data_IF_784289128494
#
_entry.id   IF_784289128494
#
_cell.length_a   1.000
_cell.length_b   1.000
_cell.length_c   1.000
_cell.angle_alpha   90.00
_cell.angle_beta   90.00
_cell.angle_gamma   90.00
#
_symmetry.space_group_name_H-M   'P 1'
#
loop_
_entity.id
_entity.type
_entity.pdbx_description
1 polymer ?
#
# COMPACT_ATOMS: atom_id res chain seq x y z
N UNK A 1 40.25 11.01 6.50
CA UNK A 1 39.01 11.34 6.23
C UNK A 1 37.61 10.63 6.55
N UNK A 2 36.72 11.29 7.56
CA UNK A 2 35.79 10.27 8.25
C UNK A 2 34.62 10.17 7.20
N UNK A 3 34.11 8.71 7.41
CA UNK A 3 33.46 8.17 6.05
C UNK A 3 32.18 9.13 6.72
N UNK A 4 31.45 10.24 6.17
CA UNK A 4 30.04 10.24 6.65
C UNK A 4 29.45 9.38 6.02
N UNK A 5 28.86 8.64 6.99
CA UNK A 5 27.64 7.78 6.64
C UNK A 5 26.71 8.71 7.05
N UNK A 6 26.15 9.51 5.61
CA UNK A 6 25.00 9.96 5.58
C UNK A 6 23.68 9.26 5.89
N UNK A 7 23.18 9.02 6.98
CA UNK A 7 22.27 8.36 7.34
C UNK A 7 21.05 8.03 6.27
N UNK A 8 20.76 7.37 5.68
CA UNK A 8 19.56 7.27 5.03
C UNK A 8 18.47 7.35 5.40
N UNK A 9 17.89 8.69 4.96
CA UNK A 9 16.51 8.93 5.60
C UNK A 9 15.24 7.98 5.41
N UNK A 10 14.71 7.59 6.16
CA UNK A 10 13.98 6.16 6.33
C UNK A 10 12.76 6.55 5.61
N UNK A 11 11.84 7.83 5.68
CA UNK A 11 11.29 8.14 4.78
C UNK A 11 11.09 7.61 2.97
N UNK A 12 12.64 8.11 2.49
CA UNK A 12 12.75 7.70 1.30
C UNK A 12 13.05 6.25 1.10
N UNK A 13 13.52 5.25 1.88
CA UNK A 13 13.49 4.03 1.81
C UNK A 13 11.99 3.34 2.33
N UNK A 14 10.89 3.82 2.60
CA UNK A 14 10.00 3.74 2.53
C UNK A 14 9.26 3.94 1.28
N UNK A 15 9.59 5.09 1.33
CA UNK A 15 8.68 5.18 -0.48
C UNK A 15 9.37 4.08 -1.38
N UNK A 16 10.75 4.24 -1.65
CA UNK A 16 11.71 3.35 -2.40
C UNK A 16 11.02 1.93 -2.65
N UNK A 17 10.99 1.23 -1.29
CA UNK A 17 9.91 0.86 -0.92
C UNK A 17 9.00 -0.04 -1.42
N UNK A 18 8.09 1.17 -1.35
CA UNK A 18 6.58 1.06 -1.94
C UNK A 18 6.54 1.22 -3.42
N UNK A 19 7.16 1.15 -3.97
CA UNK A 19 7.43 1.13 -5.62
C UNK A 19 7.19 -0.63 -6.10
N UNK A 20 7.24 -1.43 -5.52
CA UNK A 20 7.60 -2.71 -5.79
C UNK A 20 6.22 -3.00 -5.41
N UNK A 21 5.31 -2.34 -4.85
CA UNK A 21 3.58 -2.75 -4.92
C UNK A 21 3.27 -2.41 -6.68
N UNK A 22 2.98 -3.39 -7.25
CA UNK A 22 2.24 -3.68 -8.55
C UNK A 22 1.26 -2.94 -9.40
N UNK A 23 0.97 -1.57 -8.27
CA UNK A 23 0.58 -0.07 -9.10
C UNK A 23 1.23 0.55 -8.74
N UNK A 24 2.15 0.48 -8.57
CA UNK A 24 3.55 1.57 -7.78
C UNK A 24 3.02 2.60 -7.23
N UNK A 25 3.91 3.76 -7.20
CA UNK A 25 3.13 4.19 -6.42
C UNK A 25 2.77 5.59 -6.85
N UNK A 26 2.28 6.78 -6.63
CA UNK A 26 2.48 8.47 -7.43
C UNK A 26 3.99 8.78 -7.81
N UNK A 27 3.92 8.95 -9.22
CA UNK A 27 5.08 9.86 -9.67
C UNK A 27 4.52 10.56 -10.23
N UNK A 28 5.50 12.05 -10.63
CA UNK A 28 5.73 13.30 -11.42
C UNK A 28 5.28 12.98 -12.81
N UNK A 29 5.52 13.91 -13.79
CA UNK A 29 5.66 13.51 -15.08
C UNK A 29 6.86 13.46 -15.97
N UNK A 30 8.01 13.60 -14.58
CA UNK A 30 9.70 13.49 -15.19
C UNK A 30 9.97 11.67 -14.46
N UNK A 31 8.57 10.83 -13.76
CA UNK A 31 8.85 9.58 -13.56
C UNK A 31 9.48 9.89 -11.71
N UNK A 32 9.81 10.74 -11.31
CA UNK A 32 10.17 11.00 -9.79
C UNK A 32 9.02 10.58 -8.69
N UNK A 33 9.32 10.00 -7.63
CA UNK A 33 8.72 10.17 -6.39
C UNK A 33 7.44 11.56 -6.35
N UNK A 34 6.13 11.68 -6.62
CA UNK A 34 5.67 13.31 -6.47
C UNK A 34 5.65 13.80 -5.16
N UNK A 35 6.09 14.73 -5.04
CA UNK A 35 6.00 15.62 -3.65
C UNK A 35 5.43 15.31 -2.49
N UNK A 36 3.66 15.98 -3.54
CA UNK A 36 2.72 15.36 -2.95
C UNK A 36 2.65 14.68 -1.96
N UNK A 37 2.46 13.29 -2.83
CA UNK A 37 3.05 12.03 -1.97
C UNK A 37 4.14 11.93 -1.26
N UNK A 38 5.30 12.00 -1.46
CA UNK A 38 6.39 12.37 -0.23
C UNK A 38 5.44 12.79 0.58
N UNK A 39 5.08 13.68 1.03
CA UNK A 39 4.66 14.38 2.11
C UNK A 39 3.38 13.92 2.61
N UNK A 40 2.38 12.99 1.99
CA UNK A 40 1.36 12.91 2.79
C UNK A 40 1.96 11.67 3.25
N UNK A 41 3.25 10.89 3.02
CA UNK A 41 4.10 9.71 3.89
C UNK A 41 4.24 10.11 5.12
N UNK A 42 5.08 11.50 4.78
CA UNK A 42 5.38 12.09 6.10
C UNK A 42 4.74 12.67 7.20
N UNK A 43 3.14 13.15 6.64
CA UNK A 43 2.24 13.58 7.63
C UNK A 43 2.03 11.67 8.36
N UNK A 44 2.20 10.86 7.55
CA UNK A 44 1.14 9.20 8.16
C UNK A 44 2.15 8.90 9.37
N UNK A 45 3.42 8.98 9.15
CA UNK A 45 4.52 8.37 10.39
C UNK A 45 5.36 9.77 11.07
N UNK A 46 5.29 9.47 12.47
CA UNK A 46 6.55 10.27 13.46
C UNK A 46 7.36 9.62 12.77
N UNK A 47 8.59 10.40 12.88
CA UNK A 47 10.02 10.48 12.75
C UNK A 47 10.59 9.13 13.31
N UNK A 48 10.33 8.63 14.44
CA UNK A 48 10.44 7.56 15.10
C UNK A 48 9.86 6.41 14.51
N UNK A 49 8.64 6.58 14.17
CA UNK A 49 8.16 5.30 13.53
C UNK A 49 8.29 4.73 12.26
N UNK A 50 8.80 6.54 11.26
CA UNK A 50 9.27 5.77 10.63
C UNK A 50 11.13 4.96 10.43
N UNK A 51 11.56 5.27 11.25
CA UNK A 51 12.43 4.95 11.39
C UNK A 51 12.63 2.56 12.04
N UNK A 52 10.64 2.66 12.07
CA UNK A 52 11.07 1.32 12.43
C UNK A 52 10.40 0.88 10.73
N UNK A 53 9.49 1.52 10.08
CA UNK A 53 8.72 1.15 9.25
C UNK A 53 9.38 0.96 8.09
N UNK A 54 10.95 1.67 8.07
CA UNK A 54 11.42 1.72 6.91
C UNK A 54 12.21 -0.12 6.88
N UNK A 55 12.18 -0.39 7.41
CA UNK A 55 12.61 -2.30 8.03
C UNK A 55 11.83 -2.95 7.95
N UNK A 56 10.08 -2.53 7.67
CA UNK A 56 9.50 -3.79 6.73
C UNK A 56 9.38 -3.67 5.42
N UNK A 57 8.62 -4.49 4.93
CA UNK A 57 8.44 -4.71 3.59
C UNK A 57 6.95 -4.90 3.02
N UNK A 58 6.96 -5.02 1.56
CA UNK A 58 5.30 -5.36 0.82
C UNK A 58 4.74 -6.63 1.37
N UNK A 59 5.81 -7.61 1.17
CA UNK A 59 6.00 -9.10 1.81
C UNK A 59 5.65 -9.11 3.24
N UNK A 60 5.07 -10.07 3.95
CA UNK A 60 4.52 -9.71 5.53
C UNK A 60 6.04 -10.45 6.01
N UNK A 61 6.67 -10.03 7.23
CA UNK A 61 7.74 -10.09 8.20
C UNK A 61 7.19 -10.98 9.35
N UNK A 62 7.89 -11.64 9.43
CA UNK A 62 7.63 -12.03 10.92
C UNK A 62 8.19 -11.40 12.17
N UNK A 63 7.42 -11.28 13.15
CA UNK A 63 8.24 -10.23 14.16
C UNK A 63 9.95 -10.58 14.32
N UNK A 64 10.34 -11.98 14.45
CA UNK A 64 11.70 -12.09 14.79
C UNK A 64 12.50 -11.32 13.41
N UNK A 65 11.84 -11.21 12.49
CA UNK A 65 13.08 -10.91 11.41
C UNK A 65 12.93 -9.64 11.81
N UNK A 66 11.73 -9.04 11.88
CA UNK A 66 12.00 -7.18 12.48
C UNK A 66 12.60 -6.71 13.56
N UNK A 67 12.41 -7.64 14.52
CA UNK A 67 13.31 -7.53 15.77
C UNK A 67 14.42 -7.85 15.49
N UNK A 68 15.53 -8.34 14.48
CA UNK A 68 16.57 -8.84 14.41
C UNK A 68 17.22 -7.22 13.32
N UNK A 69 16.10 -6.70 12.42
CA UNK A 69 16.48 -5.85 11.77
C UNK A 69 16.25 -4.36 12.70
N UNK A 70 15.87 -3.98 13.41
CA UNK A 70 15.83 -2.84 14.61
C UNK A 70 16.64 -2.70 15.28
N UNK A 71 17.13 -4.25 15.70
CA UNK A 71 18.08 -4.49 16.70
C UNK A 71 16.91 -4.71 18.29
N UNK A 72 16.17 -4.82 18.77
CA UNK A 72 15.02 -4.99 19.36
C UNK A 72 14.99 -6.53 19.89
N UNK A 73 14.22 -6.79 21.17
CA UNK A 73 13.92 -7.94 21.45
C UNK A 73 12.37 -8.10 20.49
N UNK A 74 12.09 -9.62 21.06
CA UNK A 74 10.91 -9.94 20.40
C UNK A 74 9.39 -9.45 21.23
N UNK A 75 9.31 -9.26 22.37
CA UNK A 75 8.38 -8.97 22.54
C UNK A 75 8.34 -7.56 22.94
N UNK A 76 9.48 -6.96 22.65
CA UNK A 76 9.44 -5.07 22.68
C UNK A 76 8.89 -5.09 21.15
N UNK A 77 9.50 -5.76 20.45
CA UNK A 77 9.15 -5.08 18.78
C UNK A 77 7.85 -5.71 18.75
N UNK A 78 6.68 -6.94 19.06
CA UNK A 78 5.63 -7.27 19.05
C UNK A 78 4.99 -6.29 19.61
N UNK A 79 5.35 -5.85 20.54
CA UNK A 79 4.29 -4.70 21.24
C UNK A 79 4.76 -3.42 20.47
N UNK A 80 5.78 -2.76 20.32
CA UNK A 80 5.55 -2.08 19.08
C UNK A 80 4.63 -1.65 17.40
N UNK A 81 4.69 -3.21 17.19
CA UNK A 81 4.27 -3.40 15.89
C UNK A 81 2.44 -3.45 16.16
N UNK A 82 2.48 -4.21 17.12
CA UNK A 82 0.72 -4.37 17.65
C UNK A 82 0.13 -2.50 17.61
N UNK A 83 0.96 -1.89 18.38
CA UNK A 83 0.29 -0.86 18.38
C UNK A 83 0.61 0.09 17.40
N UNK A 84 1.46 -0.04 16.00
CA UNK A 84 1.52 0.74 15.27
C UNK A 84 0.13 -0.23 14.08
N UNK A 85 -0.10 -1.09 14.22
CA UNK A 85 -1.26 -1.60 14.00
C UNK A 85 -2.46 -1.42 14.04
N UNK A 86 -2.57 -0.64 15.41
CA UNK A 86 -3.88 -0.34 16.19
C UNK A 86 -3.99 0.84 15.85
N UNK A 87 -2.94 1.80 15.20
CA UNK A 87 -2.85 2.82 14.97
C UNK A 87 -3.35 3.40 13.68
N UNK A 88 -3.05 2.17 12.71
CA UNK A 88 -3.35 1.86 11.07
C UNK A 88 -2.53 2.27 10.00
N UNK A 89 -1.18 2.71 10.58
CA UNK A 89 -0.32 2.63 9.74
C UNK A 89 0.65 1.94 9.21
N UNK A 90 0.18 0.42 9.51
CA UNK A 90 1.03 -0.55 9.34
C UNK A 90 0.10 -1.97 9.12
N UNK A 91 0.53 -3.11 8.10
CA UNK A 91 -0.99 -4.07 8.43
C UNK A 91 -0.32 -5.12 9.31
N UNK A 92 -0.74 -5.79 10.11
CA UNK A 92 -0.61 -7.02 11.01
C UNK A 92 -1.25 -8.11 10.77
N UNK A 93 -1.16 -9.54 10.39
CA UNK A 93 -1.73 -10.46 10.33
C UNK A 93 -1.49 -11.57 10.41
N UNK A 94 -1.03 -12.58 11.89
CA UNK A 94 -1.22 -13.05 12.56
C UNK A 94 0.06 -13.61 12.60
N UNK A 95 0.74 -12.10 13.55
CA UNK A 95 2.26 -12.12 13.65
C UNK A 95 2.97 -12.11 12.71
N UNK A 96 2.59 -11.45 11.71
CA UNK A 96 3.55 -11.22 10.20
C UNK A 96 3.15 -9.65 10.33
N UNK A 97 3.89 -8.48 9.99
CA UNK A 97 3.87 -7.08 9.75
C UNK A 97 4.83 -6.78 8.34
N UNK A 98 3.65 -5.80 7.93
CA UNK A 98 4.01 -5.23 6.81
C UNK A 98 3.41 -3.93 6.84
N UNK A 99 3.98 -3.73 5.06
CA UNK A 99 3.38 -2.42 4.38
C UNK A 99 1.48 -2.02 4.33
N UNK A 100 1.28 -1.04 4.66
CA UNK A 100 -0.26 -0.98 4.01
C UNK A 100 -0.17 -0.64 2.69
N UNK A 101 -0.52 -1.64 2.19
CA UNK A 101 -1.04 -1.85 0.35
C UNK A 101 -1.39 -0.53 0.30
N UNK A 102 -1.38 -0.06 -0.88
CA UNK A 102 -1.98 1.22 -1.57
C UNK A 102 -3.37 1.14 -1.81
N UNK A 103 -3.91 0.17 -1.92
CA UNK A 103 -5.47 0.41 -1.76
C UNK A 103 -5.88 0.56 -0.16
N UNK A 104 -5.06 0.00 0.70
CA UNK A 104 -5.67 0.48 2.26
C UNK A 104 -5.22 1.97 2.55
N UNK A 105 -4.04 2.05 1.68
CA UNK A 105 -3.67 3.67 2.30
C UNK A 105 -4.85 4.65 1.87
N UNK A 106 -5.00 4.09 0.51
CA UNK A 106 -6.46 5.49 -0.10
C UNK A 106 -7.62 5.27 0.58
N UNK A 107 -7.68 4.06 1.41
CA UNK A 107 -9.22 4.10 2.19
C UNK A 107 -8.74 3.97 3.99
N UNK A 108 -8.15 4.83 4.18
CA UNK A 108 -7.76 5.40 5.03
C UNK A 108 -8.82 5.62 5.74
N UNK A 109 -9.72 6.54 5.85
CA UNK A 109 -10.79 7.11 6.41
C UNK A 109 -11.68 6.57 6.52
N UNK A 110 -12.18 5.23 6.12
CA UNK A 110 -12.99 4.01 6.52
C UNK A 110 -12.51 3.49 8.29
N UNK A 111 -11.54 2.74 8.27
CA UNK A 111 -10.77 2.20 9.29
C UNK A 111 -10.38 2.83 10.13
N UNK A 112 -8.86 3.59 10.28
CA UNK A 112 -8.25 4.33 11.40
C UNK A 112 -8.48 5.62 11.32
N UNK A 113 -8.80 5.78 13.09
CA UNK A 113 -8.82 7.09 13.22
C UNK A 113 -7.74 7.87 13.55
N UNK A 114 -6.54 7.24 14.42
CA UNK A 114 -5.26 7.89 13.95
C UNK A 114 -4.22 8.72 13.14
N UNK A 115 -4.41 7.88 11.86
CA UNK A 115 -3.89 7.70 10.63
C UNK A 115 -4.45 8.88 9.81
N UNK A 116 -6.37 8.61 10.32
CA UNK A 116 -6.88 9.80 9.57
C UNK A 116 -7.07 11.03 10.46
N UNK A 117 -6.30 10.95 11.55
CA UNK A 117 -6.09 12.12 12.56
C UNK A 117 -4.74 12.97 11.75
N UNK A 118 -3.58 12.55 11.93
CA UNK A 118 -2.36 12.71 11.73
C UNK A 118 -2.80 13.32 10.30
N UNK A 119 -3.17 12.87 9.29
CA UNK A 119 -3.44 13.53 7.64
C UNK A 119 -4.57 14.76 8.17
N UNK A 120 -5.56 14.73 8.17
CA UNK A 120 -6.49 15.86 8.46
C UNK A 120 -6.71 16.24 6.85
N UNK A 121 -6.93 17.96 7.10
CA UNK A 121 -6.94 18.47 5.78
C UNK A 121 -6.18 18.64 4.57
N UNK A 122 -4.46 18.47 5.38
CA UNK A 122 -3.46 18.81 4.68
C UNK A 122 -3.48 17.38 4.05
N UNK A 123 -3.87 15.96 4.66
CA UNK A 123 -3.33 15.15 3.91
C UNK A 123 -4.53 15.17 3.22
N UNK A 124 -6.10 15.44 3.02
CA UNK A 124 -6.84 15.53 1.99
C UNK A 124 -6.30 16.27 0.66
N UNK A 125 -6.08 17.31 1.16
CA UNK A 125 -5.14 18.19 0.11
C UNK A 125 -4.18 17.58 -1.29
N UNK A 126 -3.02 17.15 -0.51
CA UNK A 126 -2.14 16.55 -1.26
C UNK A 126 -3.02 15.10 -1.64
N UNK A 127 -3.84 14.33 -1.04
CA UNK A 127 -4.40 13.19 -1.89
C UNK A 127 -5.33 13.50 -2.74
N UNK A 128 -5.78 14.88 -2.87
CA UNK A 128 -6.85 15.49 -3.94
C UNK A 128 -5.39 16.09 -5.05
N UNK A 129 -4.67 16.72 -4.40
CA UNK A 129 -3.38 16.69 -5.35
C UNK A 129 -2.53 15.26 -6.14
N UNK A 130 -1.73 14.57 -5.44
CA UNK A 130 -1.36 13.05 -6.07
C UNK A 130 -2.29 12.38 -6.66
N UNK A 131 -3.80 12.44 -6.49
CA UNK A 131 -4.77 11.25 -6.90
C UNK A 131 -5.38 11.58 -7.76
N UNK A 132 -5.81 12.75 -7.82
CA UNK A 132 -6.91 13.36 -8.87
C UNK A 132 -6.09 14.45 -10.16
N UNK A 133 -5.65 15.17 -9.47
CA UNK A 133 -5.10 16.26 -10.32
C UNK A 133 -4.00 15.89 -11.02
N UNK A 134 -2.92 15.32 -10.63
CA UNK A 134 -1.57 14.44 -10.87
C UNK A 134 -2.07 13.30 -11.70
N UNK A 135 -3.08 12.88 -11.75
CA UNK A 135 -3.92 11.77 -12.50
C UNK A 135 -3.95 10.13 -12.11
N UNK A 136 -2.96 10.15 -10.78
CA UNK A 136 -2.50 8.78 -10.82
C UNK A 136 -3.46 7.36 -10.32
N UNK A 137 -5.15 7.95 -10.09
CA UNK A 137 -6.52 6.99 -10.38
C UNK A 137 -5.87 6.41 -11.53
N UNK A 138 -5.43 7.05 -12.97
CA UNK A 138 -5.73 6.31 -13.93
C UNK A 138 -4.76 4.68 -13.79
N UNK A 139 -3.37 5.04 -13.16
CA UNK A 139 -2.46 4.13 -13.02
C UNK A 139 -3.35 3.15 -11.82
N UNK A 140 -3.69 3.24 -11.37
CA UNK A 140 -4.78 2.89 -9.81
C UNK A 140 -5.70 2.13 -10.48
N UNK A 141 -6.79 2.31 -11.00
CA UNK A 141 -7.84 1.62 -11.70
C UNK A 141 -7.70 0.47 -13.08
N UNK A 142 -6.12 1.67 -13.87
CA UNK A 142 -6.35 1.25 -15.18
C UNK A 142 -4.86 0.97 -15.37
N UNK A 143 -4.14 1.72 -16.34
CA UNK A 143 -3.02 1.52 -16.95
C UNK A 143 -2.80 2.95 -17.01
N UNK A 144 -1.73 3.48 -17.15
CA UNK A 144 -1.13 5.19 -17.55
C UNK A 144 -1.67 5.12 -19.13
N UNK A 145 -2.27 4.48 -20.28
CA UNK A 145 -2.63 4.26 -20.74
C UNK A 145 -4.28 4.84 -20.85
N UNK A 146 -4.84 4.15 -19.36
CA UNK A 146 -6.20 3.88 -19.17
C UNK A 146 -7.01 2.97 -19.83
N UNK A 147 -5.87 2.15 -19.78
CA UNK A 147 -7.10 0.53 -20.38
C UNK A 147 -7.25 0.09 -18.94
N UNK A 148 -8.65 -0.09 -18.78
CA UNK A 148 -9.27 -0.60 -17.83
C UNK A 148 -8.38 -2.09 -16.87
N UNK A 149 -8.25 -2.23 -15.71
CA UNK A 149 -7.62 -3.98 -15.29
C UNK A 149 -8.89 -5.08 -15.00
N UNK A 150 -10.24 -4.77 -15.13
CA UNK A 150 -11.46 -5.24 -15.75
C UNK A 150 -12.14 -5.31 -17.24
N UNK A 151 -12.47 -6.18 -17.55
CA UNK A 151 -12.87 -6.28 -18.90
C UNK A 151 -14.40 -5.99 -18.21
N UNK A 152 -15.61 -5.39 -18.78
CA UNK A 152 -17.02 -5.84 -18.41
C UNK A 152 -17.55 -6.11 -19.98
N UNK A 153 -18.11 -7.60 -19.57
CA UNK A 153 -18.52 -8.63 -21.19
C UNK A 153 -20.22 -7.58 -20.46
N UNK A 154 -20.61 -7.32 -21.48
CA UNK A 154 -22.38 -6.87 -21.44
C UNK A 154 -22.82 -8.19 -21.95
N UNK A 155 -24.02 -9.08 -20.52
CA UNK A 155 -24.19 -10.00 -21.40
C UNK A 155 -25.91 -9.47 -22.04
N UNK A 156 -25.68 -8.86 -22.86
CA UNK A 156 -27.36 -8.56 -23.57
C UNK A 156 -27.19 -9.27 -24.73
N UNK A 157 -28.19 -10.25 -24.72
CA UNK A 157 -28.78 -11.47 -25.38
C UNK A 157 -27.67 -12.63 -25.82
N UNK A 158 -27.75 -13.23 -24.67
CA UNK A 158 -27.83 -14.91 -24.85
C UNK A 158 -28.46 -15.16 -23.84
N UNK A 159 -29.70 -15.42 -24.07
CA UNK A 159 -30.93 -16.26 -23.47
C UNK A 159 -30.21 -17.74 -23.45
N UNK A 160 -29.85 -17.82 -22.40
CA UNK A 160 -28.88 -19.32 -21.60
C UNK A 160 -30.33 -20.15 -22.22
N UNK A 161 -30.11 -20.76 -23.29
CA UNK A 161 -30.87 -21.92 -23.72
C UNK A 161 -30.49 -22.97 -23.11
N UNK A 162 -31.25 -23.08 -21.91
CA UNK A 162 -31.14 -24.22 -20.78
C UNK A 162 -31.30 -25.57 -21.31
N UNK A 163 -31.33 -25.65 -22.54
CA UNK A 163 -31.66 -27.15 -23.23
C UNK A 163 -30.48 -27.99 -23.80
N UNK A 164 -29.41 -27.02 -24.30
CA UNK A 164 -28.51 -27.69 -24.71
C UNK A 164 -26.97 -28.09 -24.07
N UNK A 165 -27.28 -27.72 -22.14
CA UNK A 165 -25.92 -28.20 -21.35
C UNK A 165 -26.78 -29.60 -20.93
N UNK A 166 -27.12 -30.23 -21.34
CA UNK A 166 -27.69 -31.48 -20.72
C UNK A 166 -27.41 -32.55 -21.68
N UNK A 167 -26.82 -32.15 -22.94
CA UNK A 167 -26.10 -32.83 -23.92
C UNK A 167 -24.88 -33.44 -23.48
N UNK A 168 -23.69 -32.59 -22.76
CA UNK A 168 -22.13 -33.21 -22.87
C UNK A 168 -22.03 -33.71 -21.29
N UNK A 169 -22.84 -34.10 -20.71
CA UNK A 169 -23.00 -34.66 -19.43
C UNK A 169 -23.30 -36.20 -19.50
N UNK A 170 -23.16 -36.73 -20.75
CA UNK A 170 -23.81 -38.04 -21.01
C UNK A 170 -22.45 -38.93 -21.32
N UNK A 171 -21.23 -38.57 -22.17
CA UNK A 171 -20.31 -39.28 -21.93
C UNK A 171 -18.74 -38.92 -21.24
N UNK A 172 -18.74 -39.44 -20.23
CA UNK A 172 -17.61 -39.76 -19.09
C UNK A 172 -18.25 -41.10 -18.06
N UNK A 173 -18.30 -42.03 -18.73
CA UNK A 173 -17.85 -43.39 -17.71
C UNK A 173 -17.29 -43.96 -18.43
#
# INVERSE_FOLDING_TARGET
MAIVITKINAYNVILEKKREYPNDIPLDDEGNISSAFREYIKLMFTPEEAEIVQHLDIKPLTVNAIAKRIGKDRKETNLILKEMADQGIIQDIGGYSYFLTVAHLFNIGFKYSKAMERLGKKGADLYQQFFIKDKYYKRYESSDAGTPLTRIIPIDNQLIDNHKYRMQKKFMV
#
